data_IF_643360681601
#
_entry.id   IF_643360681601
#
_cell.length_a   1.000
_cell.length_b   1.000
_cell.length_c   1.000
_cell.angle_alpha   90.00
_cell.angle_beta   90.00
_cell.angle_gamma   90.00
#
_symmetry.space_group_name_H-M   'P 1'
#
loop_
_entity.id
_entity.type
_entity.pdbx_description
1 polymer ?
#
# COMPACT_ATOMS: atom_id res chain seq x y z
N UNK A 1 6.72 7.18 7.77
CA UNK A 1 7.94 7.26 6.97
C UNK A 1 7.31 8.85 5.96
N UNK A 2 8.54 9.30 5.61
CA UNK A 2 8.81 10.32 4.27
C UNK A 2 7.72 10.03 3.71
N UNK A 3 7.40 8.52 2.81
CA UNK A 3 7.02 8.89 1.68
C UNK A 3 5.04 8.19 2.23
N UNK A 4 4.86 8.31 3.10
CA UNK A 4 3.96 7.73 3.40
C UNK A 4 2.85 8.88 3.56
N UNK A 5 3.81 10.21 4.39
CA UNK A 5 3.57 11.84 4.41
C UNK A 5 3.20 12.23 2.85
N UNK A 6 4.47 12.23 2.12
CA UNK A 6 4.42 12.58 0.98
C UNK A 6 3.07 12.06 -0.10
N UNK A 7 2.62 11.09 0.19
CA UNK A 7 1.29 10.21 -0.32
C UNK A 7 0.31 10.83 0.46
N UNK A 8 0.47 11.33 1.60
CA UNK A 8 -1.06 11.44 2.74
C UNK A 8 -1.31 12.81 1.65
N UNK A 9 -0.63 13.78 1.32
CA UNK A 9 -0.08 14.98 0.94
C UNK A 9 -0.98 15.55 -0.19
N UNK A 10 -0.46 14.29 -1.16
CA UNK A 10 -0.81 14.47 -2.69
C UNK A 10 -2.07 13.92 -2.60
N UNK A 11 -2.65 12.43 -1.71
CA UNK A 11 -3.92 12.11 -1.74
C UNK A 11 -4.67 13.54 -1.23
N UNK A 12 -4.67 14.16 -0.04
CA UNK A 12 -5.57 15.34 0.13
C UNK A 12 -5.42 16.43 -0.71
N UNK A 13 -5.08 16.40 -1.80
CA UNK A 13 -4.95 17.34 -3.03
C UNK A 13 -5.81 17.01 -3.84
N UNK A 14 -5.59 16.17 -4.39
CA UNK A 14 -6.48 15.11 -5.79
C UNK A 14 -7.71 15.01 -4.58
N UNK A 15 -7.95 14.56 -3.75
CA UNK A 15 -9.18 13.83 -3.10
C UNK A 15 -9.55 14.78 -1.62
N UNK A 16 -9.53 15.88 -2.06
CA UNK A 16 -9.55 16.78 -0.69
C UNK A 16 -11.28 17.22 -0.51
N UNK A 17 -12.47 16.35 -1.08
CA UNK A 17 -13.41 16.36 -0.23
C UNK A 17 -13.83 15.05 -0.20
N UNK A 18 -13.09 14.15 -0.40
CA UNK A 18 -13.12 12.56 0.07
C UNK A 18 -12.49 12.26 1.58
N UNK A 19 -12.94 11.27 2.23
CA UNK A 19 -12.62 10.36 3.43
C UNK A 19 -11.41 9.77 3.28
N UNK A 20 -10.31 10.19 3.61
CA UNK A 20 -8.62 9.38 3.33
C UNK A 20 -8.71 8.94 4.61
N UNK A 21 -8.65 7.27 4.82
CA UNK A 21 -8.68 6.66 5.94
C UNK A 21 -6.77 6.02 5.92
N UNK A 22 -6.29 6.33 7.17
CA UNK A 22 -4.98 5.68 6.98
C UNK A 22 -4.59 4.22 8.18
N UNK A 23 -3.61 3.58 7.61
CA UNK A 23 -3.16 2.21 8.57
C UNK A 23 -4.83 1.54 8.36
N UNK A 24 -5.40 1.07 7.51
CA UNK A 24 -6.70 0.20 7.56
C UNK A 24 -6.82 -0.99 7.39
N UNK A 25 -7.48 -1.39 8.87
CA UNK A 25 -7.40 -3.05 8.69
C UNK A 25 -8.37 -3.74 7.87
N UNK A 26 -7.80 -5.34 7.16
CA UNK A 26 -8.65 -5.45 6.52
C UNK A 26 -8.96 -6.47 6.94
N UNK A 27 -10.68 -6.58 6.94
CA UNK A 27 -11.50 -7.44 7.32
C UNK A 27 -11.29 -9.02 6.93
N UNK A 28 -11.15 -10.04 7.60
CA UNK A 28 -11.22 -11.39 7.53
C UNK A 28 -9.71 -11.73 6.42
N UNK A 29 -8.59 -11.01 6.32
CA UNK A 29 -7.48 -10.81 5.98
C UNK A 29 -6.48 -11.88 6.90
N UNK A 30 -5.83 -12.36 6.25
CA UNK A 30 -4.70 -13.53 7.34
C UNK A 30 -3.82 -13.64 6.08
N UNK A 31 -2.47 -13.20 6.84
CA UNK A 31 -1.36 -13.58 5.72
C UNK A 31 -1.21 -15.22 5.18
N UNK A 32 -0.68 -15.56 4.58
CA UNK A 32 -0.54 -16.79 4.09
C UNK A 32 0.32 -17.45 4.41
N UNK A 33 1.43 -16.88 5.16
CA UNK A 33 2.29 -17.61 6.39
C UNK A 33 2.29 -17.13 7.86
N UNK A 34 1.69 -16.42 8.22
CA UNK A 34 1.76 -16.45 9.51
C UNK A 34 0.44 -15.78 10.08
N UNK A 35 -0.36 -15.69 10.82
CA UNK A 35 -0.56 -15.55 12.32
C UNK A 35 -0.93 -13.52 11.86
N UNK A 36 -2.08 -12.99 11.95
CA UNK A 36 -2.13 -11.81 11.98
C UNK A 36 -2.92 -11.04 10.74
N UNK A 37 -3.13 -9.90 10.80
CA UNK A 37 -4.37 -9.30 9.97
C UNK A 37 -3.21 -8.40 9.32
N UNK A 38 -3.82 -7.92 7.57
CA UNK A 38 -3.08 -7.35 7.07
C UNK A 38 -3.73 -5.63 7.35
N UNK A 39 -2.76 -4.78 6.90
CA UNK A 39 -3.30 -3.41 7.06
C UNK A 39 -2.92 -2.62 5.36
N UNK A 40 -3.88 -1.58 5.04
CA UNK A 40 -3.71 -0.67 3.75
C UNK A 40 -2.97 0.48 4.26
N UNK A 41 -2.41 0.88 3.81
CA UNK A 41 -1.86 2.34 3.87
C UNK A 41 -2.71 3.69 4.07
N UNK A 42 -3.31 3.64 2.96
CA UNK A 42 -4.66 4.60 3.02
C UNK A 42 -6.03 3.46 1.90
N UNK A 43 -7.20 4.15 2.72
CA UNK A 43 -7.99 3.64 1.68
C UNK A 43 -9.18 5.18 1.95
N UNK A 44 -9.66 4.96 0.33
CA UNK A 44 -10.93 5.85 -0.04
C UNK A 44 -11.90 5.02 -0.01
N UNK A 45 -12.89 5.41 0.81
CA UNK A 45 -14.50 4.44 0.97
C UNK A 45 -15.31 4.88 -0.57
N UNK A 46 -15.17 5.70 -0.25
CA UNK A 46 -16.25 6.68 -1.49
C UNK A 46 -15.86 6.23 -3.02
N UNK A 47 -14.88 5.93 -2.95
CA UNK A 47 -14.35 5.32 -4.21
C UNK A 47 -13.70 3.92 -4.57
N UNK A 48 -13.88 3.45 -2.77
CA UNK A 48 -13.04 1.92 -2.97
C UNK A 48 -12.13 1.51 -3.39
N UNK A 49 -10.44 2.54 -3.05
CA UNK A 49 -9.30 2.71 -3.74
C UNK A 49 -8.49 2.41 -2.85
N UNK A 50 -7.66 1.71 -3.16
CA UNK A 50 -6.59 1.43 -1.82
C UNK A 50 -5.34 1.98 -2.24
N UNK A 51 -4.73 2.55 -1.31
CA UNK A 51 -2.95 3.04 -1.93
C UNK A 51 -2.40 2.26 -0.72
N UNK A 52 -1.12 1.84 -1.60
CA UNK A 52 0.07 1.49 -0.70
C UNK A 52 1.08 1.91 -1.14
N UNK A 53 2.37 2.50 -0.03
CA UNK A 53 3.22 3.64 -0.93
C UNK A 53 4.29 2.28 -0.34
N UNK A 54 4.91 1.92 -1.45
CA UNK A 54 6.13 0.71 -1.48
C UNK A 54 7.94 2.06 -1.54
N UNK A 55 8.48 1.18 -0.49
CA UNK A 55 9.88 1.82 0.19
C UNK A 55 10.29 1.08 -0.58
N UNK A 56 12.02 1.29 -0.66
CA UNK A 56 13.22 -0.03 -1.14
C UNK A 56 13.52 -1.25 -0.87
N UNK A 57 12.55 -1.61 0.51
CA UNK A 57 12.76 -2.77 1.31
C UNK A 57 11.71 -3.42 0.58
N UNK A 58 10.28 -2.83 -0.38
CA UNK A 58 10.00 -4.03 -0.75
C UNK A 58 9.96 -4.85 -2.42
N UNK A 59 11.22 -3.71 -2.69
CA UNK A 59 11.43 -4.52 -3.85
C UNK A 59 12.87 -5.29 -4.08
N UNK A 60 13.91 -5.00 -2.81
CA UNK A 60 14.73 -5.68 -2.65
C UNK A 60 15.67 -6.04 -1.16
N UNK A 61 16.23 -6.85 -0.73
CA UNK A 61 16.65 -7.52 0.39
C UNK A 61 17.35 -6.37 0.77
N UNK A 62 16.95 -5.38 1.90
CA UNK A 62 17.60 -4.82 2.40
C UNK A 62 18.12 -4.64 4.19
N UNK A 63 19.38 -5.15 4.51
CA UNK A 63 19.41 -5.59 6.05
C UNK A 63 19.22 -4.64 7.09
N UNK A 64 18.77 -3.72 6.66
CA UNK A 64 17.95 -2.52 7.66
C UNK A 64 16.69 -2.57 8.11
N UNK A 65 16.16 -3.32 7.03
CA UNK A 65 14.81 -3.83 7.57
C UNK A 65 14.27 -5.13 7.58
N UNK A 66 15.59 -6.34 7.04
CA UNK A 66 15.04 -7.82 6.78
C UNK A 66 16.36 -7.98 7.74
N UNK A 67 15.82 -9.16 8.50
CA UNK A 67 17.01 -9.75 9.26
C UNK A 67 17.39 -10.45 8.57
N UNK A 68 16.59 -11.26 7.19
CA UNK A 68 17.37 -12.08 6.41
C UNK A 68 16.65 -12.15 5.40
N UNK A 69 17.03 -12.71 4.48
CA UNK A 69 16.26 -13.24 3.04
C UNK A 69 14.79 -13.94 3.21
N UNK A 70 14.84 -14.54 3.62
CA UNK A 70 13.48 -14.97 4.44
C UNK A 70 12.07 -14.50 4.73
N UNK A 71 12.71 -12.94 5.40
CA UNK A 71 11.96 -11.94 6.35
C UNK A 71 11.81 -10.98 4.43
N UNK A 72 12.72 -11.22 4.04
CA UNK A 72 12.22 -10.41 2.62
C UNK A 72 11.18 -10.79 1.95
N UNK A 73 11.31 -12.23 1.81
CA UNK A 73 10.09 -13.48 1.14
C UNK A 73 8.96 -12.92 1.72
N UNK A 74 9.17 -13.64 3.22
CA UNK A 74 7.83 -13.08 4.18
C UNK A 74 6.90 -11.68 3.39
N UNK A 75 7.58 -10.14 3.62
CA UNK A 75 7.33 -9.05 3.34
C UNK A 75 6.67 -8.77 1.94
N UNK A 76 7.33 -9.76 0.81
CA UNK A 76 6.87 -10.01 -0.82
C UNK A 76 5.47 -10.43 -0.29
N UNK A 77 5.41 -11.50 0.13
CA UNK A 77 4.03 -12.42 0.09
C UNK A 77 3.32 -11.84 0.70
N UNK A 78 3.16 -10.99 2.08
CA UNK A 78 2.60 -9.85 2.63
C UNK A 78 1.94 -8.97 1.67
N UNK A 79 2.79 -8.49 0.84
CA UNK A 79 2.39 -7.38 -0.18
C UNK A 79 1.10 -8.25 -1.23
N UNK A 80 1.75 -9.39 -1.94
CA UNK A 80 0.46 -9.91 -2.86
C UNK A 80 -0.62 -10.74 -2.33
N UNK A 81 -0.67 -10.92 -0.91
CA UNK A 81 -1.90 -10.87 0.14
C UNK A 81 -2.62 -9.89 0.29
N UNK A 82 -2.31 -9.00 0.09
CA UNK A 82 -3.31 -7.40 -0.04
C UNK A 82 -4.13 -7.27 -1.23
N UNK A 83 -2.82 -7.28 -2.40
CA UNK A 83 -3.49 -7.34 -3.00
C UNK A 83 -4.54 -8.31 -4.26
N UNK A 84 -4.49 -9.66 -3.52
CA UNK A 84 -5.07 -10.71 -3.78
C UNK A 84 -6.30 -10.31 -2.73
N UNK A 85 -6.59 -9.45 -1.53
CA UNK A 85 -7.65 -9.41 -0.82
C UNK A 85 -8.48 -8.40 -1.60
N UNK A 86 -7.88 -7.17 -2.46
CA UNK A 86 -8.30 -6.23 -2.47
C UNK A 86 -9.20 -6.92 -4.16
N UNK A 87 -8.46 -7.34 -4.80
CA UNK A 87 -9.41 -8.38 -6.06
C UNK A 87 -10.27 -9.33 -5.63
N UNK A 88 -10.41 -9.92 -4.49
CA UNK A 88 -11.25 -10.79 -4.12
C UNK A 88 -12.65 -9.65 -3.63
N UNK A 89 -12.79 -8.39 -3.14
CA UNK A 89 -13.11 -7.67 -2.43
C UNK A 89 -13.54 -6.34 -3.73
N UNK A 90 -13.26 -6.74 -4.60
CA UNK A 90 -13.42 -4.95 -6.06
C UNK A 90 -12.77 -3.84 -5.24
N UNK A 91 -11.82 -3.85 -4.63
CA UNK A 91 -11.11 -2.77 -4.20
C UNK A 91 -10.37 -2.74 -4.96
N UNK A 92 -9.77 -1.19 -5.64
CA UNK A 92 -8.98 -0.91 -6.74
C UNK A 92 -7.50 -0.35 -5.90
N UNK A 93 -6.46 -1.35 -6.15
CA UNK A 93 -5.53 -1.04 -5.62
C UNK A 93 -4.32 -0.31 -6.22
N UNK A 94 -3.78 0.59 -5.36
CA UNK A 94 -2.39 1.51 -6.54
C UNK A 94 -1.43 0.97 -5.67
N UNK A 95 -0.41 0.84 -6.03
CA UNK A 95 1.06 0.97 -5.26
C UNK A 95 1.90 1.62 -6.18
N UNK A 96 2.07 2.67 -5.40
CA UNK A 96 3.41 4.12 -5.69
C UNK A 96 4.80 3.28 -5.04
N UNK A 97 5.83 3.80 -5.77
CA UNK A 97 7.07 3.16 -5.83
C UNK A 97 7.88 4.17 -4.87
N UNK A 98 8.61 4.37 -4.46
CA UNK A 98 9.16 5.10 -3.64
C UNK A 98 10.22 6.40 -4.55
N UNK A 99 10.63 5.58 -5.81
CA UNK A 99 11.49 6.39 -6.71
C UNK A 99 10.68 6.97 -8.04
N UNK A 100 9.50 7.08 -7.57
CA UNK A 100 8.46 7.74 -8.81
C UNK A 100 8.75 8.94 -8.02
N UNK A 101 8.15 9.87 -9.10
CA UNK A 101 7.75 11.30 -8.78
C UNK A 101 6.58 12.02 -8.16
N UNK A 102 6.39 12.71 -8.00
CA UNK A 102 5.08 13.35 -7.57
C UNK A 102 4.25 13.31 -8.64
N UNK A 103 4.41 13.47 -9.78
CA UNK A 103 3.78 13.31 -10.82
C UNK A 103 3.21 12.17 -11.41
N UNK A 104 4.25 11.25 -11.77
CA UNK A 104 3.82 10.10 -11.65
C UNK A 104 2.78 9.11 -10.58
N UNK A 105 3.40 9.56 -9.62
CA UNK A 105 2.32 8.95 -8.57
C UNK A 105 0.67 9.45 -8.86
N UNK A 106 0.82 10.88 -9.12
CA UNK A 106 -0.61 11.45 -9.66
C UNK A 106 -1.16 10.95 -10.59
N UNK A 107 -0.41 10.77 -11.58
CA UNK A 107 -1.41 10.15 -12.43
C UNK A 107 -1.53 8.47 -12.41
N UNK A 108 -0.98 8.04 -11.85
CA UNK A 108 -1.30 6.29 -11.21
C UNK A 108 -2.77 6.48 -10.66
N UNK A 109 -2.64 7.26 -9.67
CA UNK A 109 -3.80 7.69 -9.00
C UNK A 109 -4.96 8.02 -10.00
N UNK A 110 -5.03 9.11 -10.72
CA UNK A 110 -6.44 9.68 -11.56
C UNK A 110 -6.67 9.09 -12.47
N UNK A 111 -5.36 8.05 -13.13
CA UNK A 111 -5.10 6.87 -14.17
C UNK A 111 -6.50 5.94 -14.09
N UNK A 112 -6.63 5.93 -12.64
CA UNK A 112 -6.81 3.72 -12.45
C UNK A 112 -9.37 4.26 -12.44
#
# INVERSE_FOLDING_TARGET
>A
SKFHVRARNLLKTIYHSYRILEEVKLPGSTPSHRKGVLYLDFYIPQIMMAIEVHGQQHYEYTPFFHKNKADFAIAKAKDEDKIEWCELNKVDIIVLKYSDTDEQWREQIVGS
#
